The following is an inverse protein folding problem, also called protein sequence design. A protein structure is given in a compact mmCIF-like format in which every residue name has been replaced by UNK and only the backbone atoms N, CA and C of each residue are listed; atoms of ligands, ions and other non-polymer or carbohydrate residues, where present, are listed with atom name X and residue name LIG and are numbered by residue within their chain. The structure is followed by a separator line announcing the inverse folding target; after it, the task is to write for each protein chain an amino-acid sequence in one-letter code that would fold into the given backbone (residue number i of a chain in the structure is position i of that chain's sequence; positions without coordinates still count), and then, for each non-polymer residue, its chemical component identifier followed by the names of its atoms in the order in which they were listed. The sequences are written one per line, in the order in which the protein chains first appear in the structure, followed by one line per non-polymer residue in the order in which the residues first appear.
data_IF_301390958065
#
_entry.id   IF_301390958065
#
_cell.length_a   1.000
_cell.length_b   1.000
_cell.length_c   1.000
_cell.angle_alpha   90.00
_cell.angle_beta   90.00
_cell.angle_gamma   90.00
#
_symmetry.space_group_name_H-M   'P 1'
#
loop_
_entity.id
_entity.type
_entity.pdbx_description
1 polymer ?
#
# COMPACT_ATOMS: atom_id res chain seq x y z
N UNK A 1 -6.15 -4.10 26.39
CA UNK A 1 -5.76 -3.20 25.69
C UNK A 1 -6.93 -3.43 24.99
N UNK A 2 -8.03 -1.93 25.13
CA UNK A 2 -9.07 -1.82 23.94
C UNK A 2 -8.83 -1.22 22.53
N UNK A 3 -9.41 -2.20 21.70
CA UNK A 3 -8.55 -1.85 20.33
C UNK A 3 -8.88 -0.70 19.77
N UNK A 4 -10.04 0.12 20.37
CA UNK A 4 -10.50 1.29 19.58
C UNK A 4 -9.98 2.50 19.68
N UNK A 5 -8.70 2.57 20.74
CA UNK A 5 -7.68 3.93 20.95
C UNK A 5 -6.30 3.72 19.74
N UNK A 6 -6.03 2.64 19.41
CA UNK A 6 -5.09 2.44 17.97
C UNK A 6 -5.30 1.49 16.94
N UNK A 7 -6.28 1.80 16.08
CA UNK A 7 -6.46 0.23 15.12
C UNK A 7 -5.08 0.10 14.13
N UNK A 8 -5.29 -1.07 14.74
CA UNK A 8 -3.75 -1.64 13.16
C UNK A 8 -4.67 -1.59 12.12
N UNK A 9 -3.47 -0.40 11.53
CA UNK A 9 -3.62 -0.37 9.84
C UNK A 9 -2.91 -1.14 8.73
N UNK A 10 -3.27 -1.56 7.87
CA UNK A 10 -2.90 -1.92 6.49
C UNK A 10 -2.73 -1.69 5.41
N UNK A 11 -2.17 -1.92 4.97
CA UNK A 11 -1.73 -1.12 3.35
C UNK A 11 -2.20 -1.92 2.22
N UNK A 12 -2.69 -1.60 1.72
CA UNK A 12 -3.58 -2.23 0.54
C UNK A 12 -3.11 -1.93 -1.08
N UNK A 13 -2.87 -2.95 -2.14
CA UNK A 13 -2.97 -2.46 -3.57
C UNK A 13 -3.70 -1.58 -3.96
N UNK A 14 -2.52 -0.23 -4.61
CA UNK A 14 -2.84 0.91 -4.87
C UNK A 14 -4.50 0.41 -6.13
N UNK A 15 -5.31 1.23 -5.99
CA UNK A 15 -6.53 1.10 -6.72
C UNK A 15 -7.34 0.10 -6.66
N UNK A 16 -7.58 -0.69 -5.76
CA UNK A 16 -8.39 -1.11 -5.26
C UNK A 16 -8.06 -2.94 -6.56
N UNK A 17 -6.75 -3.12 -6.43
CA UNK A 17 -6.08 -3.59 -7.29
C UNK A 17 -6.20 -5.31 -6.86
N UNK A 18 -5.52 -6.07 -7.63
CA UNK A 18 -4.80 -7.39 -7.29
C UNK A 18 -3.43 -7.27 -6.51
N UNK A 19 -3.02 -7.83 -5.09
CA UNK A 19 -1.86 -7.87 -4.64
C UNK A 19 -1.46 -8.20 -2.94
N UNK A 20 -0.49 -8.04 -2.53
CA UNK A 20 -0.24 -8.19 -0.83
C UNK A 20 -1.50 -6.99 -0.29
N UNK A 21 -1.51 -7.38 1.06
CA UNK A 21 -2.30 -6.69 1.94
C UNK A 21 -1.30 -7.26 3.22
N UNK A 22 -0.45 -5.68 3.44
CA UNK A 22 0.46 -5.95 3.90
C UNK A 22 0.82 -5.16 5.66
N UNK A 23 1.23 -5.28 6.88
CA UNK A 23 0.69 -4.47 8.11
C UNK A 23 1.90 -3.11 8.07
N UNK A 24 0.73 -2.11 8.43
CA UNK A 24 1.49 -0.81 8.27
C UNK A 24 2.38 -0.86 8.97
N UNK A 25 2.46 -1.05 10.56
CA UNK A 25 3.68 -0.86 11.67
C UNK A 25 4.79 -1.51 10.94
N UNK A 26 4.25 -2.98 10.27
CA UNK A 26 5.79 -3.96 9.67
C UNK A 26 5.66 -4.17 8.51
N UNK A 27 5.97 -3.52 7.02
CA UNK A 27 5.58 -3.41 5.98
C UNK A 27 6.44 -5.15 5.06
N UNK A 28 7.04 -5.72 6.03
CA UNK A 28 8.06 -7.09 5.27
C UNK A 28 7.21 -8.21 5.86
N UNK A 29 5.75 -7.77 6.72
CA UNK A 29 4.69 -8.50 7.10
C UNK A 29 3.48 -8.56 5.97
N UNK A 30 2.92 -9.67 5.42
CA UNK A 30 1.83 -9.78 4.96
C UNK A 30 0.86 -10.57 5.19
N UNK A 31 -0.56 -9.94 5.26
CA UNK A 31 -1.32 -11.29 5.23
C UNK A 31 -1.02 -12.51 4.39
N UNK A 32 -1.26 -13.78 4.84
CA UNK A 32 -1.52 -14.80 3.87
C UNK A 32 -2.16 -16.06 4.60
N UNK A 33 -3.27 -16.78 3.11
CA UNK A 33 -4.07 -17.46 3.43
C UNK A 33 -3.03 -19.01 2.95
N UNK A 34 -2.46 -19.59 3.73
CA UNK A 34 -1.95 -20.61 3.13
C UNK A 34 -3.03 -21.77 3.24
N UNK A 35 -4.40 -21.70 3.47
CA UNK A 35 -5.32 -23.07 2.88
C UNK A 35 -6.05 -23.19 4.38
N UNK A 36 -7.24 -23.59 3.80
CA UNK A 36 -8.65 -23.48 4.75
C UNK A 36 -8.93 -22.39 5.73
N UNK A 37 -9.35 -22.45 6.49
CA UNK A 37 -9.87 -20.75 6.91
C UNK A 37 -8.93 -19.64 7.63
N UNK A 38 -7.71 -20.22 8.01
CA UNK A 38 -7.17 -19.60 8.59
C UNK A 38 -6.32 -18.73 8.16
N UNK A 39 -5.95 -17.89 8.89
CA UNK A 39 -5.11 -16.06 8.17
C UNK A 39 -3.74 -16.00 9.12
N UNK A 40 -2.70 -15.50 8.54
CA UNK A 40 -1.86 -15.20 9.39
C UNK A 40 -0.99 -14.30 8.98
N UNK A 41 0.13 -13.39 9.67
CA UNK A 41 1.01 -12.67 9.39
C UNK A 41 2.23 -13.28 8.58
N UNK A 42 2.71 -13.25 7.50
CA UNK A 42 4.06 -14.25 7.51
C UNK A 42 4.99 -13.08 6.59
N UNK A 43 6.36 -13.08 6.72
CA UNK A 43 7.45 -12.46 5.71
C UNK A 43 6.59 -12.49 4.42
N UNK A 44 6.29 -11.32 3.51
CA UNK A 44 5.95 -11.41 2.15
C UNK A 44 7.10 -11.86 1.38
N UNK A 45 8.23 -12.06 1.52
CA UNK A 45 9.05 -13.01 0.87
C UNK A 45 9.25 -14.09 0.93
N UNK A 46 8.46 -15.10 2.39
CA UNK A 46 8.12 -16.13 2.09
C UNK A 46 7.10 -17.11 1.54
N UNK A 47 5.84 -15.70 1.68
CA UNK A 47 4.67 -16.02 1.22
C UNK A 47 4.13 -16.38 -0.61
N UNK A 48 3.28 -17.17 -1.08
CA UNK A 48 3.36 -17.73 -2.26
C UNK A 48 2.48 -16.68 -3.19
N UNK A 49 2.44 -16.07 -4.35
CA UNK A 49 1.30 -15.09 -4.43
C UNK A 49 0.33 -15.50 -4.87
N UNK A 50 -0.29 -17.10 -4.68
CA UNK A 50 -1.14 -17.71 -4.39
C UNK A 50 -1.97 -17.70 -3.43
N UNK A 51 -1.29 -17.94 -2.45
CA UNK A 51 -1.79 -17.41 -0.82
C UNK A 51 -1.95 -16.09 -0.22
N UNK A 52 -1.05 -15.17 -0.60
CA UNK A 52 -1.06 -14.17 -0.34
C UNK A 52 -0.98 -12.75 -1.09
N UNK A 53 -1.88 -12.78 -2.31
CA UNK A 53 -2.24 -12.33 -2.97
C UNK A 53 -3.60 -11.83 -2.64
N UNK A 54 -4.62 -11.02 -2.60
CA UNK A 54 -5.42 -10.77 -2.12
C UNK A 54 -6.59 -9.50 -3.51
N UNK A 55 -7.65 -9.93 -4.05
CA UNK A 55 -8.37 -8.82 -4.59
C UNK A 55 -9.53 -8.35 -3.79
N UNK A 56 -9.07 -7.08 -3.80
CA UNK A 56 -10.77 -5.68 -3.13
C UNK A 56 -11.75 -5.08 -3.79
N UNK A 57 -12.57 -5.64 -4.14
CA UNK A 57 -13.51 -4.68 -4.57
C UNK A 57 -14.57 -3.91 -3.84
N UNK A 58 -13.55 -2.59 -3.99
CA UNK A 58 -14.67 -1.56 -2.99
C UNK A 58 -15.53 -0.57 -4.08
N UNK A 59 -16.52 0.22 -3.51
CA UNK A 59 -17.56 0.67 -3.63
C UNK A 59 -17.77 1.81 -2.42
N UNK A 60 -17.35 2.90 -3.07
CA UNK A 60 -17.97 3.68 -2.17
C UNK A 60 -17.82 3.64 -0.58
N UNK A 61 -16.32 3.44 -0.19
CA UNK A 61 -15.79 3.07 1.07
C UNK A 61 -16.64 1.82 1.53
N UNK A 62 -16.86 0.88 0.74
CA UNK A 62 -17.32 -0.23 1.27
C UNK A 62 -17.39 -1.29 0.68
N UNK A 63 -16.17 -2.66 1.09
CA UNK A 63 -15.57 -3.87 -0.49
C UNK A 63 -15.44 -4.78 0.12
N UNK A 64 -15.26 -5.88 -0.43
CA UNK A 64 -15.46 -7.38 -0.35
C UNK A 64 -13.67 -7.62 -0.49
N UNK A 65 -13.10 -8.35 -0.03
CA UNK A 65 -11.89 -8.98 0.13
C UNK A 65 -11.66 -10.02 0.06
N UNK A 66 -11.32 -11.14 -1.25
CA UNK A 66 -11.34 -12.19 -1.71
C UNK A 66 -9.63 -12.50 -1.96
N UNK A 67 -9.49 -14.19 -2.27
CA UNK A 67 -7.70 -14.34 -2.37
C UNK A 67 -7.80 -14.38 -4.08
N UNK A 68 -6.69 -13.57 -4.69
CA UNK A 68 -6.99 -13.26 -5.83
C UNK A 68 -6.48 -14.67 -6.97
N UNK A 69 -5.94 -15.62 -6.09
CA UNK A 69 -6.38 -17.05 -6.79
C UNK A 69 -7.33 -17.99 -6.94
N UNK A 70 -8.33 -17.70 -5.90
CA UNK A 70 -9.81 -18.52 -5.49
C UNK A 70 -10.68 -17.39 -5.03
N UNK A 71 -11.09 -16.61 -6.27
CA UNK A 71 -12.46 -15.55 -5.83
C UNK A 71 -13.22 -15.44 -5.36
N UNK A 72 -13.88 -16.77 -5.31
CA UNK A 72 -14.96 -17.57 -4.67
C UNK A 72 -14.66 -17.64 -2.78
N UNK A 73 -12.98 -17.21 -2.50
CA UNK A 73 -12.81 -17.39 -1.47
C UNK A 73 -12.85 -16.10 -0.20
N UNK A 74 -13.62 -15.68 0.77
CA UNK A 74 -13.69 -13.96 0.86
C UNK A 74 -12.95 -14.26 2.45
N UNK A 75 -12.46 -13.11 2.50
CA UNK A 75 -11.89 -12.57 3.88
C UNK A 75 -13.77 -12.31 4.67
N UNK A 76 -13.75 -12.80 5.58
CA UNK A 76 -15.11 -12.49 6.59
C UNK A 76 -14.69 -12.94 8.33
N UNK A 77 -15.76 -12.34 8.66
CA UNK A 77 -16.11 -12.44 10.40
C UNK A 77 -16.88 -13.02 10.61
N UNK A 78 -16.64 -14.76 11.07
CA UNK A 78 -17.79 -15.12 11.03
C UNK A 78 -18.43 -15.08 12.66
N UNK A 79 -19.63 -14.04 12.35
CA UNK A 79 -20.42 -13.88 13.25
C UNK A 79 -21.14 -15.56 14.04
N UNK A 80 -21.08 -15.67 15.44
CA UNK A 80 -22.11 -16.26 16.21
C UNK A 80 -23.55 -15.13 16.58
N UNK A 81 -24.12 -15.14 15.97
CA UNK A 81 -25.31 -13.97 16.36
C UNK A 81 -26.21 -14.21 17.53
N UNK A 82 -25.54 -15.58 18.66
CA UNK A 82 -25.73 -15.16 19.97
C UNK A 82 -24.72 -15.90 21.06
N UNK A 83 -23.46 -15.80 20.97
CA UNK A 83 -22.74 -16.18 22.02
C UNK A 83 -21.62 -14.93 21.94
N UNK A 84 -21.97 -14.14 23.46
CA UNK A 84 -21.07 -12.89 23.89
C UNK A 84 -19.58 -13.48 24.49
N UNK A 85 -19.20 -14.32 23.68
CA UNK A 85 -18.01 -15.02 24.29
C UNK A 85 -16.85 -15.93 23.59
N UNK A 86 -17.16 -15.95 21.96
CA UNK A 86 -16.18 -16.40 21.27
C UNK A 86 -15.34 -15.06 20.46
N UNK A 87 -13.95 -15.35 20.64
CA UNK A 87 -13.24 -14.13 19.90
C UNK A 87 -13.75 -14.81 18.52
N UNK A 88 -14.31 -13.44 17.71
CA UNK A 88 -14.89 -13.55 16.45
C UNK A 88 -13.35 -13.71 15.26
N UNK A 89 -12.45 -14.46 15.38
CA UNK A 89 -11.32 -14.14 14.06
C UNK A 89 -12.06 -13.68 12.99
N UNK A 90 -10.80 -12.89 12.11
CA UNK A 90 -10.98 -12.76 10.67
C UNK A 90 -10.47 -14.46 9.80
N UNK A 91 -11.37 -14.83 8.90
CA UNK A 91 -10.99 -16.21 8.66
C UNK A 91 -11.49 -15.99 6.78
N UNK A 92 -10.96 -16.87 6.09
CA UNK A 92 -10.93 -17.01 4.80
C UNK A 92 -12.35 -17.85 4.73
N UNK A 93 -13.92 -17.55 4.40
CA UNK A 93 -14.86 -18.15 3.93
C UNK A 93 -15.31 -18.44 2.41
N UNK A 94 -16.17 -19.26 2.29
CA UNK A 94 -16.55 -19.09 0.79
C UNK A 94 -17.86 -18.18 0.49
N UNK A 95 -17.86 -16.85 0.11
CA UNK A 95 -17.89 -15.55 -0.49
C UNK A 95 -19.48 -15.77 -0.47
N UNK A 96 -20.26 -16.64 -1.47
CA UNK A 96 -21.49 -17.33 -1.45
C UNK A 96 -22.05 -17.79 -0.42
N UNK A 97 -21.74 -18.50 0.84
CA UNK A 97 -22.32 -19.07 1.75
C UNK A 97 -22.47 -18.04 2.61
N UNK A 98 -21.35 -16.84 3.01
CA UNK A 98 -21.38 -16.00 4.04
C UNK A 98 -22.41 -14.68 3.92
N UNK A 99 -22.97 -14.58 5.51
CA UNK A 99 -23.79 -13.03 5.03
C UNK A 99 -23.00 -12.16 4.42
N UNK A 100 -23.53 -11.32 3.41
CA UNK A 100 -22.99 -10.10 3.43
C UNK A 100 -22.50 -8.89 3.89
N UNK A 101 -23.25 -9.02 5.07
CA UNK A 101 -22.72 -8.30 6.43
C UNK A 101 -20.93 -8.72 7.03
N UNK A 102 -20.85 -9.84 7.11
CA UNK A 102 -19.92 -10.22 7.20
C UNK A 102 -18.52 -10.36 6.78
N UNK A 103 -18.82 -9.98 5.41
CA UNK A 103 -17.59 -9.99 4.25
C UNK A 103 -17.84 -8.74 3.48
N UNK A 104 -18.05 -7.39 4.11
CA UNK A 104 -18.42 -6.68 3.64
C UNK A 104 -18.09 -5.92 4.47
N UNK A 105 -16.40 -4.79 4.12
CA UNK A 105 -15.52 -4.12 5.64
C UNK A 105 -15.80 -2.31 4.91
N UNK A 106 -15.50 -1.86 5.88
CA UNK A 106 -15.39 -0.47 5.61
C UNK A 106 -13.96 -0.13 5.17
N UNK A 107 -13.53 0.60 4.48
CA UNK A 107 -12.10 1.22 3.83
C UNK A 107 -12.27 2.35 3.96
N UNK A 108 -11.35 2.82 5.12
CA UNK A 108 -11.55 4.06 4.99
C UNK A 108 -9.99 4.56 4.74
N UNK A 109 -9.61 5.44 3.77
CA UNK A 109 -8.19 5.53 3.07
C UNK A 109 -7.76 6.78 3.93
N UNK A 110 -6.51 6.95 3.57
CA UNK A 110 -5.77 8.15 4.18
C UNK A 110 -4.67 7.60 3.11
N UNK A 111 -4.65 8.64 2.25
CA UNK A 111 -3.40 8.28 1.14
C UNK A 111 -1.92 8.62 2.07
N UNK A 112 -1.69 8.05 2.53
CA UNK A 112 -0.11 8.67 2.80
C UNK A 112 0.42 9.50 1.48
N UNK A 113 0.61 10.85 2.07
CA UNK A 113 0.88 12.34 1.33
C UNK A 113 2.01 11.63 1.06
N UNK A 114 2.64 11.46 -0.42
CA UNK A 114 3.89 10.77 -0.90
C UNK A 114 4.44 11.43 -0.89
N UNK A 115 5.87 10.68 0.53
CA UNK A 115 6.87 11.26 0.47
C UNK A 115 8.05 11.90 -0.44
N UNK A 116 8.83 12.74 -0.55
CA UNK A 116 9.45 12.90 -1.27
C UNK A 116 10.69 12.67 -0.69
N UNK A 117 11.66 12.02 -1.43
CA UNK A 117 13.31 11.81 -0.72
C UNK A 117 13.97 13.39 -0.77
N UNK A 118 15.09 13.44 0.06
CA UNK A 118 15.60 14.52 0.05
C UNK A 118 16.11 14.87 -1.76
N UNK A 119 16.46 15.87 -1.24
CA UNK A 119 17.14 16.28 -3.22
C UNK A 119 18.57 16.03 -3.29
N UNK A 120 18.68 15.15 -4.07
CA UNK A 120 20.13 15.32 -4.34
C UNK A 120 21.03 17.00 -4.43
N UNK A 121 22.01 16.55 -4.32
CA UNK A 121 23.48 17.75 -4.40
C UNK A 121 22.80 18.56 -5.80
N UNK A 122 23.38 19.80 -6.15
CA UNK A 122 22.68 20.73 -7.19
C UNK A 122 24.19 20.35 -8.31
N UNK A 123 23.39 19.99 -9.49
CA UNK A 123 24.38 19.85 -10.56
C UNK A 123 25.33 20.97 -10.27
N UNK A 124 26.64 20.92 -11.38
CA UNK A 124 27.45 22.02 -11.79
C UNK A 124 26.65 22.81 -12.69
N UNK A 125 27.29 24.11 -12.64
CA UNK A 125 26.40 25.53 -13.39
C UNK A 125 26.57 25.03 -15.21
N UNK A 126 25.78 25.21 -15.64
CA UNK A 126 25.91 24.88 -17.13
C UNK A 126 26.39 26.02 -17.60
N UNK A 127 27.68 25.84 -18.06
CA UNK A 127 28.06 27.01 -19.06
C UNK A 127 27.30 27.57 -20.15
N UNK A 128 26.52 26.77 -21.04
CA UNK A 128 25.72 26.91 -22.23
C UNK A 128 24.26 27.40 -21.78
N UNK A 129 23.75 27.09 -20.95
CA UNK A 129 22.31 27.67 -20.52
C UNK A 129 22.70 28.05 -19.18
N UNK A 130 23.41 28.67 -18.37
CA UNK A 130 23.65 29.16 -17.21
C UNK A 130 22.50 28.96 -15.75
N UNK A 131 22.31 27.27 -16.15
CA UNK A 131 21.32 26.85 -14.95
C UNK A 131 22.18 25.29 -14.24
N UNK A 132 21.98 25.25 -13.43
CA UNK A 132 22.21 23.79 -11.91
C UNK A 132 21.06 23.44 -11.87
N UNK A 133 20.65 21.88 -11.94
CA UNK A 133 19.12 20.88 -12.01
C UNK A 133 19.52 20.35 -10.61
N UNK A 134 18.80 19.94 -10.02
CA UNK A 134 18.82 18.69 -8.84
C UNK A 134 17.35 18.32 -9.05
N UNK A 135 17.66 16.48 -8.57
CA UNK A 135 16.42 15.62 -8.85
C UNK A 135 16.10 15.57 -7.34
N UNK A 136 14.90 14.88 -7.10
CA UNK A 136 14.48 13.89 -5.89
C UNK A 136 13.48 12.56 -6.46
N UNK A 137 13.39 11.88 -5.90
CA UNK A 137 12.43 10.95 -6.13
C UNK A 137 11.38 10.75 -4.86
N UNK A 138 10.31 9.69 -5.08
CA UNK A 138 9.35 9.79 -4.04
C UNK A 138 10.32 8.09 -3.34
N UNK A 139 9.93 8.59 -1.86
CA UNK A 139 10.75 7.80 -0.83
C UNK A 139 10.27 6.57 -1.24
N UNK A 140 9.00 6.14 -1.90
CA UNK A 140 8.66 4.57 -2.07
C UNK A 140 9.10 4.98 -3.83
N UNK A 141 9.62 4.45 -4.19
CA UNK A 141 10.35 3.66 -6.01
C UNK A 141 9.01 3.01 -6.46
N UNK A 142 8.05 2.70 -5.90
CA UNK A 142 6.83 2.26 -6.49
C UNK A 142 5.54 3.45 -6.71
N UNK A 143 6.02 4.53 -6.63
CA UNK A 143 5.32 5.84 -6.80
C UNK A 143 5.57 6.03 -8.05
N UNK A 144 4.83 6.15 -9.22
CA UNK A 144 4.42 5.93 -10.63
C UNK A 144 4.21 7.47 -10.86
N UNK A 145 4.89 8.55 -10.38
CA UNK A 145 4.56 10.03 -10.42
C UNK A 145 3.40 10.85 -9.92
N UNK A 146 2.71 10.25 -8.94
CA UNK A 146 1.98 10.80 -8.28
C UNK A 146 2.27 11.68 -6.89
N UNK A 147 2.93 11.98 -6.83
CA UNK A 147 3.42 13.00 -5.79
C UNK A 147 3.71 14.49 -6.11
N UNK A 148 2.57 15.10 -5.05
CA UNK A 148 2.26 16.44 -5.59
C UNK A 148 3.30 17.10 -5.53
N UNK A 149 4.06 17.78 -6.38
CA UNK A 149 5.01 18.57 -6.79
C UNK A 149 5.86 17.92 -7.34
N UNK A 150 6.94 18.51 -8.16
CA UNK A 150 8.37 18.27 -9.25
C UNK A 150 9.55 17.44 -8.64
N UNK A 151 9.60 16.41 -8.98
CA UNK A 151 10.69 16.22 -9.06
C UNK A 151 12.10 16.17 -9.72
N UNK A 152 12.14 17.40 -10.51
CA UNK A 152 13.35 17.77 -10.87
C UNK A 152 13.06 19.77 -10.62
N UNK A 153 14.08 20.11 -10.25
CA UNK A 153 14.29 21.98 -10.08
C UNK A 153 15.40 21.88 -10.71
N UNK A 154 15.34 23.24 -11.49
CA UNK A 154 15.90 24.20 -11.84
C UNK A 154 16.59 25.48 -11.62
N UNK A 155 17.64 26.12 -11.19
CA UNK A 155 18.10 26.93 -10.83
C UNK A 155 19.09 27.79 -11.79
N UNK A 156 19.04 29.02 -11.83
CA UNK A 156 19.56 30.07 -12.78
C UNK A 156 20.82 30.36 -11.23
N UNK A 157 22.20 29.88 -12.03
CA UNK A 157 23.37 30.07 -11.65
C UNK A 157 24.53 30.89 -12.80
N UNK A 158 25.31 31.64 -12.25
CA UNK A 158 26.89 31.98 -12.70
C UNK A 158 27.77 31.26 -12.71
N UNK A 159 28.40 30.58 -13.91
CA UNK A 159 29.13 29.32 -13.68
C UNK A 159 30.61 30.18 -13.26
N UNK A 160 31.27 29.77 -12.46
CA UNK A 160 32.80 30.73 -12.28
C UNK A 160 33.51 29.85 -13.61
N UNK A 161 33.91 30.96 -14.29
CA UNK A 161 35.11 30.45 -15.61
C UNK A 161 34.49 29.32 -16.32
N UNK A 162 33.74 29.70 -17.72
CA UNK A 162 33.81 29.47 -18.78
C UNK A 162 34.12 30.10 -19.84
N UNK A 163 35.40 30.07 -19.74
CA UNK A 163 36.33 30.16 -21.19
C UNK A 163 36.78 29.74 -21.66
N UNK A 164 36.25 29.18 -22.94
CA UNK A 164 36.63 28.23 -24.04
C UNK A 164 35.42 27.51 -24.24
N UNK A 165 34.36 28.17 -24.92
CA UNK A 165 33.72 27.41 -25.77
C UNK A 165 33.17 28.54 -27.14
N UNK A 166 34.37 28.81 -27.81
CA UNK A 166 34.09 29.87 -29.00
C UNK A 166 35.74 28.93 -29.84
#
# INVERSE_FOLDING_TARGET
RDCSDAPSQFLIPKGFGHGPIRWAEESQLCLDAPGGKQLHLQNCSAATQRSSHFSIDARAGHGTVSLAALPYKCLALPGTADDAGTESFLQMLDCDDTEDRLRRFGLTFFYEECGWADWSEWSACSCSKGLRMRSRKPEDSDSDGLCAGAGHQEKRCTPDNCHLLA
#
